data_IF_622952797694
#
_entry.id   IF_622952797694
#
_cell.length_a   1.000
_cell.length_b   1.000
_cell.length_c   1.000
_cell.angle_alpha   90.00
_cell.angle_beta   90.00
_cell.angle_gamma   90.00
#
_symmetry.space_group_name_H-M   'P 1'
#
loop_
_entity.id
_entity.type
_entity.pdbx_description
1 polymer ?
#
# COMPACT_ATOMS: atom_id res chain seq x y z
N UNK A 1 19.29 -8.92 -8.17
CA UNK A 1 18.48 -9.67 -7.43
C UNK A 1 17.42 -8.65 -6.51
N UNK A 2 17.30 -8.37 -5.22
CA UNK A 2 16.96 -7.60 -4.43
C UNK A 2 15.86 -6.60 -4.90
N UNK A 3 16.74 -5.51 -5.85
CA UNK A 3 15.86 -4.53 -6.39
C UNK A 3 14.02 -4.73 -7.08
N UNK A 4 14.99 -5.68 -8.24
CA UNK A 4 13.82 -5.96 -8.87
C UNK A 4 12.45 -6.72 -8.27
N UNK A 5 12.61 -7.34 -6.57
CA UNK A 5 12.02 -7.79 -6.22
C UNK A 5 10.96 -6.62 -5.01
N UNK A 6 11.87 -5.96 -4.71
CA UNK A 6 11.13 -4.53 -4.16
C UNK A 6 10.32 -3.70 -5.10
N UNK A 7 10.64 -3.95 -6.42
CA UNK A 7 10.05 -3.06 -6.93
C UNK A 7 9.03 -3.77 -8.02
N UNK A 8 8.48 -5.05 -8.09
CA UNK A 8 7.91 -6.33 -8.64
C UNK A 8 6.43 -6.22 -7.17
N UNK A 9 7.28 -5.68 -6.14
CA UNK A 9 5.79 -5.60 -4.68
C UNK A 9 5.65 -4.36 -4.83
N UNK A 10 6.40 -3.04 -5.11
CA UNK A 10 5.40 -1.69 -5.13
C UNK A 10 4.65 -1.99 -6.08
N UNK A 11 4.85 -2.07 -6.82
CA UNK A 11 3.98 -1.75 -8.81
C UNK A 11 2.60 -3.15 -8.27
N UNK A 12 2.74 -4.44 -7.37
CA UNK A 12 1.93 -5.27 -6.54
C UNK A 12 0.97 -4.26 -5.68
N UNK A 13 1.53 -3.24 -4.68
CA UNK A 13 0.92 -2.12 -4.09
C UNK A 13 -0.03 -1.93 -4.30
N UNK A 14 0.70 -1.15 -5.66
CA UNK A 14 -0.22 0.02 -6.38
C UNK A 14 -1.73 -0.42 -7.06
N UNK A 15 -1.30 -1.71 -7.71
CA UNK A 15 -2.05 -2.38 -8.39
C UNK A 15 -3.34 -2.91 -7.25
N UNK A 16 -3.30 -3.65 -6.21
CA UNK A 16 -4.06 -3.25 -5.36
C UNK A 16 -4.96 -2.68 -4.57
N UNK A 17 -4.27 -1.17 -3.99
CA UNK A 17 -4.68 -0.16 -3.81
C UNK A 17 -5.69 0.64 -4.70
N UNK A 18 -5.34 0.38 -6.56
CA UNK A 18 -6.37 1.24 -7.36
C UNK A 18 -7.49 0.21 -7.16
N UNK A 19 -7.76 -0.79 -6.52
CA UNK A 19 -8.73 -1.77 -6.43
C UNK A 19 -9.49 -1.77 -7.46
N UNK A 20 -9.18 -2.57 -8.61
CA UNK A 20 -10.17 -2.90 -9.99
C UNK A 20 -11.07 -3.82 -9.83
N UNK A 21 -11.33 -4.77 -9.44
CA UNK A 21 -12.27 -4.93 -8.77
C UNK A 21 -13.38 -4.79 -8.14
N UNK A 22 -12.99 -3.57 -7.52
CA UNK A 22 -14.46 -2.49 -7.20
C UNK A 22 -14.82 -2.97 -6.12
N UNK A 23 -14.41 -4.16 -4.93
CA UNK A 23 -14.87 -5.01 -4.28
C UNK A 23 -15.40 -6.37 -4.03
N UNK A 24 -15.88 -6.35 -5.40
CA UNK A 24 -16.27 -7.55 -5.81
C UNK A 24 -15.52 -9.18 -4.89
N UNK A 25 -14.12 -9.04 -5.59
CA UNK A 25 -13.88 -9.97 -4.91
C UNK A 25 -13.04 -9.75 -3.75
N UNK A 26 -13.05 -9.68 -2.43
CA UNK A 26 -12.11 -9.88 -1.07
C UNK A 26 -12.02 -11.24 -1.03
N UNK A 27 -11.09 -11.05 -0.38
CA UNK A 27 -10.72 -13.08 0.00
C UNK A 27 -11.21 -12.41 1.67
N UNK A 28 -11.13 -11.76 2.20
CA UNK A 28 -11.49 -11.76 3.29
C UNK A 28 -12.99 -10.81 4.08
N UNK A 29 -14.29 -10.83 4.45
CA UNK A 29 -15.26 -9.99 4.45
C UNK A 29 -14.95 -8.46 5.20
N UNK A 30 -14.38 -7.67 5.28
CA UNK A 30 -13.92 -6.62 5.32
C UNK A 30 -14.48 -5.39 4.85
N UNK A 31 -15.34 -5.30 4.17
CA UNK A 31 -15.90 -4.63 3.08
C UNK A 31 -17.38 -3.87 3.98
N UNK A 32 -16.96 -3.31 5.35
CA UNK A 32 -18.13 -2.37 5.90
C UNK A 32 -18.00 -1.31 5.10
N UNK A 33 -19.14 -0.48 4.58
CA UNK A 33 -19.52 0.68 4.31
C UNK A 33 -18.57 1.51 4.91
N UNK A 34 -17.85 2.71 4.11
CA UNK A 34 -16.99 3.75 5.01
C UNK A 34 -16.07 3.20 6.11
N UNK A 35 -15.94 2.26 5.58
CA UNK A 35 -14.60 1.79 6.82
C UNK A 35 -13.65 0.53 5.62
N UNK A 36 -11.93 1.26 5.24
CA UNK A 36 -10.96 0.74 4.27
C UNK A 36 -10.51 0.11 5.10
N UNK A 37 -10.17 -1.55 4.45
CA UNK A 37 -10.01 -2.76 5.06
C UNK A 37 -8.93 -2.96 5.15
N UNK A 38 -8.62 -3.44 6.09
CA UNK A 38 -6.52 -3.83 6.58
C UNK A 38 -5.76 -4.49 5.95
N UNK A 39 -6.68 -5.57 4.74
CA UNK A 39 -5.34 -5.37 3.73
C UNK A 39 -5.30 -3.87 2.76
N UNK A 40 -6.45 -3.51 2.79
CA UNK A 40 -5.61 -2.26 1.99
C UNK A 40 -4.72 -1.29 3.06
N UNK A 41 -4.65 -1.30 4.44
CA UNK A 41 -3.80 -0.47 5.14
C UNK A 41 -2.39 -1.39 4.78
N UNK A 42 -2.10 -2.92 4.32
CA UNK A 42 -0.97 -3.85 4.68
C UNK A 42 -0.39 -3.21 3.04
N UNK A 43 -1.47 -3.27 2.15
CA UNK A 43 -0.97 -2.73 0.97
C UNK A 43 -0.35 -0.65 1.01
N UNK A 44 -0.89 -0.30 1.64
CA UNK A 44 -0.34 1.27 1.70
C UNK A 44 1.31 1.16 2.40
N UNK A 45 0.92 0.09 3.62
CA UNK A 45 2.52 -0.02 4.16
C UNK A 45 3.61 -0.51 3.19
N UNK A 46 3.19 -1.35 2.45
CA UNK A 46 4.31 -2.55 1.74
C UNK A 46 4.80 -1.16 0.61
N UNK A 47 4.16 -0.33 -0.21
CA UNK A 47 4.35 0.53 -1.07
C UNK A 47 5.44 1.67 -0.27
N UNK A 48 4.71 2.17 1.11
CA UNK A 48 5.59 3.21 1.76
C UNK A 48 7.12 2.55 2.11
N UNK A 49 7.14 0.84 1.93
CA UNK A 49 8.18 0.46 2.70
C UNK A 49 9.50 0.67 1.16
N UNK A 50 8.60 0.36 0.44
CA UNK A 50 9.36 -0.09 -1.34
C UNK A 50 9.88 1.15 -1.99
N UNK A 51 9.43 2.63 -1.70
CA UNK A 51 9.59 3.64 -1.71
C UNK A 51 10.65 4.12 -0.71
N UNK A 52 10.66 3.81 0.43
CA UNK A 52 12.02 3.86 0.74
C UNK A 52 12.94 3.41 0.97
N UNK A 53 13.31 2.47 0.60
CA UNK A 53 13.86 0.96 -0.25
C UNK A 53 14.93 2.00 -1.34
N UNK A 54 13.72 2.54 -2.48
CA UNK A 54 14.40 3.85 -3.45
C UNK A 54 14.93 4.61 -3.16
N UNK A 55 15.03 4.99 -1.54
CA UNK A 55 15.57 6.28 -1.36
C UNK A 55 14.72 7.73 -1.71
N UNK A 56 13.22 7.38 -1.11
CA UNK A 56 12.44 8.57 -1.12
C UNK A 56 12.11 8.61 0.32
N UNK A 57 12.31 10.08 0.26
CA UNK A 57 11.93 10.31 1.87
C UNK A 57 10.20 10.49 2.35
N UNK A 58 9.80 9.75 3.05
CA UNK A 58 8.45 9.97 3.65
C UNK A 58 8.27 10.63 4.49
N UNK A 59 6.79 11.45 4.58
CA UNK A 59 6.38 12.91 5.39
C UNK A 59 6.76 12.53 6.56
N UNK A 60 7.08 13.23 7.10
CA UNK A 60 6.90 12.84 9.33
C UNK A 60 5.25 13.29 9.27
N UNK A 61 4.24 12.99 8.90
CA UNK A 61 3.00 12.68 8.94
C UNK A 61 2.97 13.12 11.11
N UNK A 62 3.57 13.30 11.64
CA UNK A 62 3.50 13.84 13.20
C UNK A 62 4.32 14.73 13.35
N UNK A 63 4.94 15.42 12.98
CA UNK A 63 5.68 16.45 13.08
C UNK A 63 5.55 17.79 11.45
N UNK A 64 4.52 18.30 11.85
CA UNK A 64 4.15 19.57 10.92
C UNK A 64 5.05 20.81 10.96
N UNK A 65 6.10 20.44 11.26
CA UNK A 65 7.51 21.40 11.60
C UNK A 65 8.19 21.07 10.80
N UNK A 66 8.40 20.20 9.99
CA UNK A 66 9.63 19.63 9.06
C UNK A 66 9.83 19.63 7.65
#
# INVERSE_FOLDING_TARGET
MKKMGVLLLGLLSILYLLNPTAGVFELIPDNLPLIGNLDEAAAVTLLLMCLRYFGYELPDIFNPKK
#
